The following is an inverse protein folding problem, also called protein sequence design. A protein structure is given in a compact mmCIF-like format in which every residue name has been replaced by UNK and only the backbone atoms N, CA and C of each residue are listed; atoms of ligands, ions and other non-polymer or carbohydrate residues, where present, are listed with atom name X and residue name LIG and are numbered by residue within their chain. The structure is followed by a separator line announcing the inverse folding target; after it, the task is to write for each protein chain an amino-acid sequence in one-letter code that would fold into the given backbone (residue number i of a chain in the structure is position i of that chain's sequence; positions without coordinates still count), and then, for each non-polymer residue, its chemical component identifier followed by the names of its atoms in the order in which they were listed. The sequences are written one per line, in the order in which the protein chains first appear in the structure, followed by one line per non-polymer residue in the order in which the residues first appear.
data_IF_591136502668
#
_entry.id   IF_591136502668
#
_cell.length_a   1.000
_cell.length_b   1.000
_cell.length_c   1.000
_cell.angle_alpha   90.00
_cell.angle_beta   90.00
_cell.angle_gamma   90.00
#
_symmetry.space_group_name_H-M   'P 1'
#
loop_
_entity.id
_entity.type
_entity.pdbx_description
1 polymer ?
#
# COMPACT_ATOMS: atom_id res chain seq x y z
N UNK A 1 -0.81 -11.24 32.98
CA UNK A 1 -1.15 -12.35 32.35
C UNK A 1 -0.62 -12.51 31.41
N UNK A 2 -0.14 -13.98 30.92
CA UNK A 2 0.21 -13.79 29.43
C UNK A 2 0.09 -14.77 28.61
N UNK A 3 -0.84 -15.36 28.71
CA UNK A 3 -1.79 -16.52 27.62
C UNK A 3 -2.68 -15.67 26.80
N UNK A 4 -3.18 -16.29 25.88
CA UNK A 4 -3.90 -15.77 25.21
C UNK A 4 -5.28 -14.92 25.54
N UNK A 5 -6.11 -13.95 24.67
CA UNK A 5 -7.24 -13.86 24.93
C UNK A 5 -7.98 -14.91 24.65
N UNK A 6 -9.25 -15.53 25.49
CA UNK A 6 -10.02 -16.61 24.65
C UNK A 6 -11.50 -15.35 24.68
N UNK A 7 -12.17 -14.63 25.74
CA UNK A 7 -13.10 -14.03 25.56
C UNK A 7 -13.46 -12.80 26.67
N UNK A 8 -14.16 -12.03 25.57
CA UNK A 8 -14.53 -10.27 27.18
C UNK A 8 -15.58 -11.36 27.62
N UNK A 9 -16.19 -11.06 29.21
CA UNK A 9 -16.87 -11.78 29.86
C UNK A 9 -17.72 -10.84 30.28
N UNK A 10 -18.85 -10.91 30.85
CA UNK A 10 -19.84 -9.84 31.51
C UNK A 10 -19.14 -9.27 32.54
N UNK A 11 -17.62 -9.48 33.57
CA UNK A 11 -17.18 -9.06 34.26
C UNK A 11 -15.95 -8.71 34.15
N UNK A 12 -14.95 -8.96 32.96
CA UNK A 12 -13.62 -8.53 32.53
C UNK A 12 -13.22 -9.76 31.27
N UNK A 13 -12.44 -9.87 31.57
CA UNK A 13 -11.39 -10.74 30.10
C UNK A 13 -11.11 -12.17 30.87
N UNK A 14 -11.23 -13.07 30.15
CA UNK A 14 -10.97 -14.41 30.81
C UNK A 14 -9.89 -14.46 29.23
N UNK A 15 -8.63 -15.28 29.60
CA UNK A 15 -7.68 -15.91 29.29
C UNK A 15 -7.52 -17.25 28.92
N UNK A 16 -6.91 -17.80 27.59
CA UNK A 16 -7.22 -19.09 27.42
C UNK A 16 -7.03 -20.71 28.34
N UNK A 17 -6.12 -20.44 29.53
CA UNK A 17 -5.57 -20.90 30.43
C UNK A 17 -7.08 -20.95 31.81
N UNK A 18 -7.75 -20.30 31.25
CA UNK A 18 -8.69 -20.24 32.28
C UNK A 18 -9.09 -18.88 33.28
N UNK A 19 -7.67 -18.35 33.04
CA UNK A 19 -7.53 -17.11 34.11
C UNK A 19 -8.86 -16.34 33.96
N UNK A 20 -9.31 -15.62 35.04
CA UNK A 20 -10.49 -14.42 35.08
C UNK A 20 -9.55 -12.93 35.43
N UNK A 21 -9.93 -11.44 34.76
CA UNK A 21 -9.67 -10.16 34.62
C UNK A 21 -10.52 -9.92 34.95
N UNK A 22 -11.21 -9.44 36.19
CA UNK A 22 -12.43 -8.48 36.00
C UNK A 22 -11.81 -7.09 35.92
N UNK A 23 -12.40 -6.23 35.18
CA UNK A 23 -12.20 -5.13 34.64
C UNK A 23 -13.85 -4.23 34.14
N UNK A 24 -13.54 -2.96 34.81
CA UNK A 24 -14.67 -2.30 34.39
C UNK A 24 -14.80 -1.66 32.84
N UNK A 25 -13.47 -1.27 32.70
CA UNK A 25 -13.15 -0.63 31.31
C UNK A 25 -12.04 -1.60 30.50
N UNK A 26 -12.54 -1.81 29.23
CA UNK A 26 -11.59 -2.62 28.43
C UNK A 26 -11.23 -2.21 27.13
N UNK A 27 -9.67 -1.97 26.90
CA UNK A 27 -9.64 -1.14 25.71
C UNK A 27 -8.94 -1.87 24.71
N UNK A 28 -9.43 -1.73 23.56
CA UNK A 28 -9.27 -2.75 22.21
C UNK A 28 -7.86 -2.06 21.43
N UNK A 29 -7.02 -2.30 21.75
CA UNK A 29 -5.27 -1.83 21.08
C UNK A 29 -4.76 -3.23 19.92
N UNK A 30 -6.05 -3.76 19.27
CA UNK A 30 -6.09 -4.73 18.08
C UNK A 30 -5.18 -4.47 16.89
N UNK A 31 -5.07 -2.75 16.47
CA UNK A 31 -4.65 -2.20 15.23
C UNK A 31 -5.62 -2.10 13.98
N UNK A 32 -5.48 -2.20 12.76
CA UNK A 32 -6.01 -2.47 11.58
C UNK A 32 -5.85 -3.55 10.88
N UNK A 33 -6.77 -3.57 9.43
CA UNK A 33 -6.08 -4.27 8.95
C UNK A 33 -5.64 -3.70 7.67
N UNK A 34 -4.47 -3.58 7.66
CA UNK A 34 -3.03 -3.51 6.88
C UNK A 34 -3.05 -3.88 5.43
N UNK A 35 -3.48 -4.77 5.24
CA UNK A 35 -3.44 -5.36 3.99
C UNK A 35 -4.81 -5.07 2.96
N UNK A 36 -5.60 -4.86 3.64
CA UNK A 36 -7.00 -4.72 2.91
C UNK A 36 -7.15 -3.37 2.63
N UNK A 37 -6.55 -2.85 1.38
CA UNK A 37 -6.27 -1.67 1.19
C UNK A 37 -7.42 -1.47 0.20
N UNK A 38 -8.01 0.17 -0.15
CA UNK A 38 -9.08 0.30 -0.61
C UNK A 38 -10.72 -0.53 0.22
N UNK A 39 -10.82 -1.12 0.90
CA UNK A 39 -11.94 -1.84 0.98
C UNK A 39 -13.07 -0.49 1.79
N UNK A 40 -13.72 -0.48 1.23
CA UNK A 40 -15.11 -1.73 0.58
C UNK A 40 -15.59 -1.00 -0.67
N UNK A 41 -14.46 -0.35 -1.55
CA UNK A 41 -14.74 0.18 -2.78
C UNK A 41 -14.12 -1.05 -3.66
N UNK A 42 -15.61 -1.17 -4.77
CA UNK A 42 -15.42 -2.01 -6.08
C UNK A 42 -14.96 -1.10 -7.41
N UNK A 43 -13.32 -1.42 -7.25
CA UNK A 43 -12.77 -0.61 -8.71
C UNK A 43 -12.51 -1.74 -9.67
N UNK A 44 -13.45 -1.32 -10.98
CA UNK A 44 -12.87 -2.31 -12.34
C UNK A 44 -11.96 -0.97 -12.89
N UNK A 45 -11.13 -1.97 -13.97
CA UNK A 45 -10.18 -1.68 -14.48
C UNK A 45 -10.35 -1.66 -16.12
N UNK A 46 -9.79 -2.42 -17.25
CA UNK A 46 -10.05 -2.87 -18.45
C UNK A 46 -9.65 -4.32 -18.19
N UNK A 47 -11.14 -4.60 -19.23
CA UNK A 47 -11.58 -5.62 -19.48
C UNK A 47 -12.21 -6.36 -18.08
N UNK A 48 -13.10 -5.20 -17.55
CA UNK A 48 -13.57 -5.97 -16.62
C UNK A 48 -12.52 -6.37 -14.79
N UNK A 49 -11.85 -6.30 -15.30
CA UNK A 49 -10.76 -6.89 -14.26
C UNK A 49 -10.46 -6.28 -12.75
N UNK A 50 -11.52 -6.55 -11.74
CA UNK A 50 -11.61 -6.03 -10.44
C UNK A 50 -9.99 -5.44 -9.58
N UNK A 51 -9.99 -4.58 -9.09
CA UNK A 51 -8.66 -4.10 -7.89
C UNK A 51 -8.39 -5.26 -7.12
N UNK A 52 -9.25 -5.87 -6.31
CA UNK A 52 -9.02 -7.26 -5.69
C UNK A 52 -8.99 -8.45 -6.69
N UNK A 53 -9.28 -8.78 -7.25
CA UNK A 53 -8.54 -9.51 -8.03
C UNK A 53 -6.96 -9.78 -8.62
N UNK A 54 -6.69 -8.28 -8.97
CA UNK A 54 -5.15 -8.13 -9.29
C UNK A 54 -4.02 -8.10 -8.33
N UNK A 55 -5.01 -7.53 -7.09
CA UNK A 55 -4.29 -7.54 -5.73
C UNK A 55 -4.42 -9.00 -5.21
N UNK A 56 -5.21 -9.57 -5.30
CA UNK A 56 -5.81 -10.85 -4.02
C UNK A 56 -5.86 -10.05 -2.94
N UNK A 57 -6.07 -11.18 -1.76
CA UNK A 57 -6.31 -10.84 -0.31
C UNK A 57 -5.58 -9.66 0.53
N UNK A 58 -3.89 -10.00 -0.17
CA UNK A 58 -2.94 -9.60 0.68
C UNK A 58 -1.60 -9.29 0.21
N UNK A 59 -1.78 -9.35 -1.04
CA UNK A 59 -0.59 -8.91 -1.96
C UNK A 59 -0.52 -7.91 -2.96
N UNK A 60 -1.43 -6.64 -2.58
CA UNK A 60 -1.68 -5.25 -3.61
C UNK A 60 0.29 -4.89 -3.48
N UNK A 61 0.01 -4.44 -4.80
CA UNK A 61 1.21 -3.22 -5.30
C UNK A 61 1.21 -2.03 -6.47
N UNK A 62 1.24 -1.34 -6.55
CA UNK A 62 1.56 -0.52 -7.28
C UNK A 62 3.17 0.74 -7.84
N UNK A 63 2.99 0.99 -8.77
CA UNK A 63 4.09 2.16 -9.90
C UNK A 63 4.04 3.02 -8.55
N UNK A 64 5.10 3.66 -7.77
CA UNK A 64 5.67 4.41 -6.96
C UNK A 64 4.79 4.25 -6.08
N UNK A 65 3.92 3.21 -5.23
CA UNK A 65 2.75 3.47 -4.72
C UNK A 65 1.54 4.29 -5.43
N UNK A 66 1.43 4.31 -5.92
CA UNK A 66 0.12 6.09 -7.15
C UNK A 66 -0.40 4.87 -8.16
N UNK A 67 0.27 4.69 -9.12
CA UNK A 67 -0.47 3.98 -9.93
C UNK A 67 -0.20 2.52 -10.09
N UNK A 68 -1.55 1.93 -10.63
CA UNK A 68 -1.90 0.40 -10.96
C UNK A 68 -1.95 0.43 -12.71
N UNK A 69 -1.01 -0.99 -13.14
CA UNK A 69 -1.02 -1.21 -14.65
C UNK A 69 -2.97 -1.82 -14.49
N UNK A 70 -3.27 -1.76 -15.75
CA UNK A 70 -4.54 -2.04 -15.67
C UNK A 70 -5.76 -1.36 -15.48
N UNK A 71 -5.48 -0.02 -14.85
CA UNK A 71 -6.55 0.20 -14.16
C UNK A 71 -6.38 2.44 -14.81
N UNK A 72 -6.35 2.27 -16.13
CA UNK A 72 -6.19 3.79 -16.23
C UNK A 72 -7.20 5.02 -15.46
N UNK A 73 -6.00 6.03 -15.38
CA UNK A 73 -6.54 6.99 -14.45
C UNK A 73 -6.95 6.92 -12.85
N UNK A 74 -6.95 5.73 -12.67
CA UNK A 74 -6.76 5.37 -11.05
C UNK A 74 -5.37 6.20 -10.47
N UNK A 75 -5.28 7.36 -9.37
CA UNK A 75 -4.42 7.68 -8.75
C UNK A 75 -4.36 7.01 -7.45
N UNK A 76 -3.83 6.86 -6.70
CA UNK A 76 -3.90 6.65 -5.14
C UNK A 76 -2.95 7.28 -4.34
N UNK A 77 -3.43 8.25 -3.58
CA UNK A 77 -2.18 8.27 -2.38
C UNK A 77 -2.67 6.87 -1.27
N UNK A 78 -1.27 7.08 -0.27
CA UNK A 78 -1.42 6.23 0.42
C UNK A 78 -1.23 5.17 0.14
N UNK A 79 -0.60 4.28 -1.78
CA UNK A 79 -1.24 3.25 -1.46
C UNK A 79 0.03 1.96 -1.25
N UNK A 80 0.21 0.87 -2.08
CA UNK A 80 0.80 -0.17 -1.42
C UNK A 80 2.30 0.00 -1.27
N UNK A 81 3.16 -0.04 -0.30
CA UNK A 81 4.28 -0.04 -0.75
C UNK A 81 4.89 1.56 0.15
N UNK A 82 4.11 2.36 0.43
CA UNK A 82 4.40 3.74 0.61
C UNK A 82 5.12 3.61 2.17
N UNK A 83 4.59 2.76 3.29
CA UNK A 83 4.81 3.14 4.99
C UNK A 83 5.98 3.34 4.99
N UNK A 84 6.43 4.41 6.01
CA UNK A 84 7.84 4.39 6.26
C UNK A 84 7.87 3.86 7.70
N UNK A 85 8.61 2.70 7.33
CA UNK A 85 8.81 1.50 8.67
C UNK A 85 10.48 1.93 9.21
N UNK A 86 11.24 2.91 8.53
CA UNK A 86 12.21 3.31 8.39
C UNK A 86 12.56 4.73 9.31
N UNK A 87 11.48 5.44 9.81
CA UNK A 87 11.45 6.45 10.07
C UNK A 87 10.92 7.71 9.24
N UNK A 88 10.34 8.88 9.29
CA UNK A 88 10.17 10.00 8.65
C UNK A 88 8.71 10.06 8.71
N UNK A 89 7.96 11.09 7.89
CA UNK A 89 6.70 11.95 8.28
C UNK A 89 6.37 11.18 6.81
N UNK A 90 4.97 10.34 7.06
CA UNK A 90 3.87 10.11 6.39
C UNK A 90 3.33 11.00 5.63
N UNK A 91 3.27 12.27 5.71
CA UNK A 91 2.85 13.64 5.50
C UNK A 91 4.23 13.99 3.79
N UNK A 92 5.18 13.63 4.31
CA UNK A 92 6.24 13.79 3.40
C UNK A 92 5.87 12.97 2.07
N UNK A 93 5.71 11.89 2.31
CA UNK A 93 5.48 10.83 1.13
C UNK A 93 3.61 11.42 0.38
N UNK A 94 2.68 11.56 1.28
CA UNK A 94 1.93 12.00 0.70
C UNK A 94 2.20 13.19 -0.47
N UNK A 95 2.78 14.42 0.14
CA UNK A 95 3.09 15.42 -0.39
C UNK A 95 3.87 15.14 -1.65
N UNK A 96 4.29 14.16 -1.82
CA UNK A 96 5.29 13.99 -3.08
C UNK A 96 4.24 12.82 -4.01
N UNK A 97 3.22 12.14 -3.74
CA UNK A 97 2.30 11.79 -4.45
C UNK A 97 1.47 12.43 -4.77
N UNK A 98 1.05 13.58 -3.82
CA UNK A 98 -0.26 14.64 -4.50
C UNK A 98 0.45 15.76 -5.74
N UNK A 99 1.25 15.82 -5.08
CA UNK A 99 2.12 16.84 -6.40
C UNK A 99 2.34 15.71 -8.06
N UNK A 100 3.07 14.53 -7.78
CA UNK A 100 3.06 14.14 -8.89
C UNK A 100 1.75 13.12 -9.08
N UNK A 101 0.46 13.09 -8.57
CA UNK A 101 -0.80 12.92 -9.40
C UNK A 101 -1.60 14.85 -9.95
N UNK A 102 -1.16 15.76 -9.45
CA UNK A 102 -1.52 16.81 -9.82
C UNK A 102 -0.74 17.29 -11.43
N UNK A 103 0.17 16.97 -10.94
CA UNK A 103 1.33 17.01 -12.70
C UNK A 103 0.85 16.49 -14.04
N UNK A 104 0.44 15.00 -13.39
CA UNK A 104 -0.17 14.00 -14.20
C UNK A 104 -1.69 14.25 -14.89
N UNK A 105 -2.68 14.93 -14.59
CA UNK A 105 -3.87 15.17 -14.41
C UNK A 105 -3.48 16.85 -15.19
N UNK A 106 -2.94 17.43 -14.83
CA UNK A 106 -2.63 18.92 -15.55
C UNK A 106 -1.98 18.69 -16.91
N UNK A 107 -0.90 17.52 -17.13
CA UNK A 107 -0.51 16.93 -18.26
C UNK A 107 -1.97 16.91 -19.18
N UNK A 108 -2.46 15.92 -18.68
CA UNK A 108 -3.61 15.17 -19.62
C UNK A 108 -4.54 16.20 -20.04
N UNK A 109 -4.99 17.50 -18.79
CA UNK A 109 -5.55 18.84 -19.85
C UNK A 109 -5.01 19.44 -20.18
N UNK A 110 -3.54 19.54 -20.47
CA UNK A 110 -2.18 20.23 -21.37
C UNK A 110 -3.11 19.02 -22.73
N UNK A 111 -2.68 18.61 -22.72
CA UNK A 111 -2.45 17.56 -23.84
C UNK A 111 -3.47 16.79 -24.52
N UNK A 112 -4.88 17.23 -23.94
CA UNK A 112 -6.54 16.51 -23.88
C UNK A 112 -6.22 15.01 -24.19
N UNK A 113 -5.65 14.36 -23.18
CA UNK A 113 -5.56 12.91 -23.06
C UNK A 113 -6.80 12.45 -21.99
N UNK A 114 -6.85 11.54 -22.75
CA UNK A 114 -8.80 10.53 -22.01
C UNK A 114 -8.55 9.83 -21.22
N UNK A 115 -7.06 9.19 -21.11
CA UNK A 115 -6.63 8.11 -20.49
C UNK A 115 -5.00 8.24 -19.95
N UNK A 116 -4.83 7.67 -18.95
CA UNK A 116 -2.75 7.79 -18.50
C UNK A 116 -2.93 6.43 -17.93
N UNK A 117 -1.74 5.61 -17.96
CA UNK A 117 -1.73 4.13 -17.29
C UNK A 117 -0.51 3.84 -17.01
N UNK A 118 -0.16 3.59 -15.93
CA UNK A 118 1.39 3.09 -16.29
C UNK A 118 1.30 1.65 -16.95
N UNK A 119 2.58 1.84 -17.68
CA UNK A 119 3.05 0.56 -18.96
C UNK A 119 3.40 -0.83 -17.72
N UNK A 120 2.80 -1.90 -18.38
CA UNK A 120 2.91 -3.02 -17.45
C UNK A 120 4.25 -3.82 -16.65
N UNK A 121 5.32 -3.43 -18.06
CA UNK A 121 6.37 -3.54 -17.91
C UNK A 121 7.16 -2.51 -16.94
N UNK A 122 6.97 -1.60 -17.10
CA UNK A 122 7.28 -0.72 -15.82
C UNK A 122 6.76 -0.36 -14.58
N UNK A 123 5.60 -1.15 -14.55
CA UNK A 123 5.09 -1.45 -13.16
C UNK A 123 5.92 -2.88 -12.63
N UNK A 124 5.99 -3.79 -13.79
CA UNK A 124 6.37 -4.69 -13.01
C UNK A 124 8.06 -4.96 -12.71
N UNK A 125 8.87 -3.97 -13.32
CA UNK A 125 10.28 -3.45 -13.02
C UNK A 125 10.26 -2.96 -11.68
N UNK A 126 9.26 -1.99 -11.58
CA UNK A 126 9.00 -1.00 -10.26
C UNK A 126 8.98 -1.82 -8.95
N UNK A 127 8.64 -2.90 -9.17
CA UNK A 127 7.78 -3.97 -8.07
C UNK A 127 8.37 -4.90 -7.86
N UNK A 128 9.60 -5.71 -9.17
CA UNK A 128 10.70 -6.11 -8.64
C UNK A 128 11.95 -5.80 -7.76
N UNK A 129 12.31 -4.42 -8.42
CA UNK A 129 12.83 -3.51 -7.54
C UNK A 129 12.81 -3.13 -6.32
N UNK A 130 11.68 -3.24 -5.88
CA UNK A 130 11.11 -2.79 -4.62
C UNK A 130 11.01 -4.45 -3.82
N UNK A 131 10.82 -5.30 -4.13
CA UNK A 131 10.96 -6.61 -3.67
C UNK A 131 12.33 -6.82 -3.75
N UNK A 132 13.03 -7.10 -3.89
CA UNK A 132 14.31 -6.40 -4.21
C UNK A 132 15.38 -6.21 -2.99
N UNK A 133 14.70 -5.23 -3.02
CA UNK A 133 15.29 -3.85 -2.32
C UNK A 133 14.87 -4.23 -0.75
N UNK A 134 13.77 -4.88 -0.60
CA UNK A 134 12.94 -5.28 0.66
C UNK A 134 13.60 -6.66 1.45
N UNK A 135 14.06 -7.42 0.53
CA UNK A 135 14.71 -8.90 0.71
C UNK A 135 16.62 -8.50 1.40
N UNK A 136 16.46 -7.40 1.08
CA UNK A 136 17.98 -6.87 2.43
C UNK A 136 17.59 -6.00 3.32
N UNK A 137 16.47 -6.18 3.91
CA UNK A 137 15.95 -5.11 4.80
C UNK A 137 15.87 -5.89 6.28
N UNK A 138 16.01 -5.46 7.40
CA UNK A 138 15.85 -6.31 8.17
C UNK A 138 14.11 -6.89 8.79
N UNK A 139 13.40 -6.16 8.05
CA UNK A 139 11.60 -6.50 7.97
C UNK A 139 11.19 -7.43 7.32
N UNK A 140 12.32 -8.22 7.04
CA UNK A 140 12.28 -10.01 5.84
C UNK A 140 13.51 -10.61 6.47
N UNK A 141 13.79 -10.46 7.90
CA UNK A 141 14.90 -11.25 8.96
C UNK A 141 13.78 -12.11 9.52
N UNK A 142 14.20 -13.83 9.43
CA UNK A 142 13.19 -14.74 9.93
C UNK A 142 12.96 -14.38 11.68
N UNK A 143 13.56 -13.56 12.00
CA UNK A 143 13.01 -13.45 13.61
C UNK A 143 12.59 -12.10 13.64
N UNK A 144 12.49 -11.56 12.86
CA UNK A 144 11.41 -10.03 12.53
C UNK A 144 9.41 -10.69 12.39
N UNK A 145 9.32 -10.01 13.75
CA UNK A 145 7.65 -10.26 13.65
C UNK A 145 7.15 -9.42 13.32
N UNK A 146 6.33 -8.68 12.51
CA UNK A 146 5.43 -7.30 11.94
C UNK A 146 4.81 -7.71 11.21
N UNK A 147 4.11 -6.68 10.49
CA UNK A 147 2.87 -6.05 9.85
C UNK A 147 2.87 -5.56 8.62
N UNK A 148 4.12 -5.50 8.17
CA UNK A 148 4.21 -4.84 6.81
C UNK A 148 4.09 -6.34 5.85
N UNK A 149 4.70 -7.94 6.19
CA UNK A 149 4.72 -8.64 5.27
C UNK A 149 3.05 -9.34 5.35
N UNK A 150 2.78 -9.90 4.18
CA UNK A 150 1.53 -10.56 3.90
C UNK A 150 2.22 -11.96 4.33
N UNK A 151 0.93 -12.99 4.30
CA UNK A 151 1.07 -14.31 4.55
C UNK A 151 2.34 -15.43 3.80
N UNK A 152 2.75 -14.91 2.45
CA UNK A 152 3.96 -15.37 1.54
C UNK A 152 5.33 -14.76 1.90
N UNK A 153 5.14 -13.65 2.85
CA UNK A 153 6.16 -13.42 3.16
C UNK A 153 7.28 -12.09 2.75
N UNK A 154 6.72 -11.50 1.39
CA UNK A 154 6.42 -10.26 0.89
C UNK A 154 6.13 -9.32 1.61
N UNK A 155 6.97 -8.01 1.49
CA UNK A 155 6.34 -6.83 2.31
C UNK A 155 5.88 -6.32 1.45
N UNK A 156 4.56 -6.09 1.71
CA UNK A 156 3.37 -4.69 1.13
C UNK A 156 3.09 -3.64 1.34
N UNK A 157 3.42 -3.20 2.56
CA UNK A 157 3.22 -1.96 3.24
C UNK A 157 4.20 -0.81 3.02
N UNK A 158 5.42 -1.39 3.48
CA UNK A 158 7.03 -0.74 3.87
C UNK A 158 7.32 0.29 2.06
N UNK A 159 7.64 1.72 2.27
CA UNK A 159 8.42 2.01 1.59
C UNK A 159 10.11 1.33 1.90
N UNK A 160 11.06 0.68 1.05
CA UNK A 160 12.37 0.38 0.62
C UNK A 160 13.41 1.65 0.90
N UNK A 161 12.47 2.78 -0.22
CA UNK A 161 13.37 3.77 -0.40
C UNK A 161 13.97 5.17 0.49
N UNK A 162 15.29 5.61 0.35
CA UNK A 162 15.23 6.95 1.26
C UNK A 162 14.43 7.79 0.69
N UNK A 163 13.46 8.89 1.48
CA UNK A 163 12.66 9.75 1.16
C UNK A 163 13.34 11.01 0.08
N UNK A 164 15.05 10.86 -0.03
CA UNK A 164 14.99 11.80 -1.26
C UNK A 164 14.88 10.96 -2.05
N UNK A 165 15.11 9.33 -2.26
CA UNK A 165 15.23 8.65 -3.60
C UNK A 165 13.66 9.02 -3.86
N UNK A 166 12.31 8.84 -3.17
CA UNK A 166 11.82 8.45 -3.15
C UNK A 166 10.91 10.02 -3.87
N UNK A 167 11.47 11.56 -3.31
CA UNK A 167 11.14 12.28 -3.89
C UNK A 167 11.78 12.56 -5.11
N UNK A 168 12.45 12.10 -5.63
CA UNK A 168 13.27 12.39 -6.73
C UNK A 168 12.35 11.16 -7.63
N UNK A 169 12.27 10.37 -7.61
CA UNK A 169 11.51 8.83 -8.27
C UNK A 169 9.82 9.99 -8.85
N UNK A 170 9.27 10.44 -7.51
CA UNK A 170 8.01 11.35 -7.24
C UNK A 170 7.93 12.48 -7.96
N UNK A 171 9.59 13.50 -8.93
CA UNK A 171 9.84 14.70 -8.56
C UNK A 171 8.66 15.07 -10.13
N UNK A 172 8.64 14.65 -10.82
CA UNK A 172 8.12 15.05 -12.18
C UNK A 172 7.56 13.80 -12.55
N UNK A 173 6.56 13.46 -13.44
CA UNK A 173 5.20 12.30 -14.20
C UNK A 173 7.01 12.03 -15.80
N UNK A 174 7.40 11.24 -15.83
CA UNK A 174 8.03 10.64 -16.77
C UNK A 174 6.89 10.16 -17.40
N UNK A 175 6.41 10.67 -18.62
CA UNK A 175 5.20 10.44 -19.64
C UNK A 175 6.17 8.88 -20.37
N UNK A 176 7.35 8.75 -20.34
CA UNK A 176 7.79 7.36 -20.90
C UNK A 176 6.89 6.28 -20.17
N UNK A 177 6.91 6.42 -19.19
CA UNK A 177 6.83 5.49 -18.04
C UNK A 177 4.80 5.16 -18.16
N UNK A 178 4.07 5.79 -19.03
CA UNK A 178 2.90 5.73 -19.31
C UNK A 178 2.65 5.51 -20.77
N UNK A 179 1.68 4.80 -20.91
CA UNK A 179 0.53 4.58 -22.01
C UNK A 179 -0.30 5.81 -21.97
N UNK A 180 -0.53 6.37 -23.09
CA UNK A 180 -1.56 7.57 -22.84
C UNK A 180 -2.78 7.42 -23.87
N UNK A 181 -3.81 7.34 -23.81
CA UNK A 181 -5.37 7.79 -24.86
C UNK A 181 -5.73 9.33 -24.91
N UNK A 182 -5.77 9.35 -26.52
CA UNK A 182 -6.58 10.75 -26.81
C UNK A 182 -8.14 11.29 -26.03
N UNK A 183 -8.49 12.52 -25.74
CA UNK A 183 -9.82 12.32 -25.08
C UNK A 183 -11.01 12.29 -26.29
N UNK A 184 -12.06 11.39 -26.02
CA UNK A 184 -12.55 11.11 -26.87
C UNK A 184 -14.26 12.14 -27.08
#
# INVERSE_FOLDING_TARGET
MTAPVAAVTPTGVRASDGTEVAADVVVLCTGFETHKLIWPLSIHGRDGLTIAEAWGPDNADAHLGITVSGFPNLFLTCGPGTVLGHGGSYITIAECQVRYIVEAIAGMVTDDLGAVEVRPEVHADYTARHDAAHAAMVWTHPGARNWYRNPSGRVVCALPWRIVDYWTMTRHVDWAEYAVEPRH
#
